data_IF_580812153670
#
_entry.id   IF_580812153670
#
_cell.length_a   1.000
_cell.length_b   1.000
_cell.length_c   1.000
_cell.angle_alpha   90.00
_cell.angle_beta   90.00
_cell.angle_gamma   90.00
#
_symmetry.space_group_name_H-M   'P 1'
#
loop_
_entity.id
_entity.type
_entity.pdbx_description
1 polymer ?
#
# COMPACT_ATOMS: atom_id res chain seq x y z
N UNK A 1 -58.77 -24.45 20.24
CA UNK A 1 -57.66 -24.20 19.33
C UNK A 1 -58.14 -24.59 17.78
N UNK A 2 -58.48 -25.74 17.39
CA UNK A 2 -58.65 -25.67 15.83
C UNK A 2 -59.30 -25.29 15.54
N UNK A 3 -60.82 -24.86 15.63
CA UNK A 3 -61.54 -23.93 15.70
C UNK A 3 -60.77 -21.99 15.25
N UNK A 4 -60.61 -22.01 15.74
CA UNK A 4 -59.77 -20.54 15.87
C UNK A 4 -58.63 -20.50 14.74
N UNK A 5 -57.85 -21.81 14.26
CA UNK A 5 -56.97 -21.63 13.29
C UNK A 5 -57.46 -22.05 12.05
N UNK A 6 -58.72 -22.55 11.80
CA UNK A 6 -59.43 -22.67 10.59
C UNK A 6 -59.94 -21.14 10.59
N UNK A 7 -60.39 -20.24 11.64
CA UNK A 7 -61.34 -19.01 11.21
C UNK A 7 -60.34 -18.13 10.68
N UNK A 8 -58.97 -18.48 11.00
CA UNK A 8 -57.91 -17.53 11.11
C UNK A 8 -57.04 -17.98 9.84
N UNK A 9 -56.98 -18.78 9.26
CA UNK A 9 -56.12 -19.50 8.25
C UNK A 9 -55.26 -18.73 7.20
N UNK A 10 -56.66 -17.90 6.62
CA UNK A 10 -55.45 -16.43 5.35
C UNK A 10 -54.69 -15.82 6.34
N UNK A 11 -55.21 -15.21 7.33
CA UNK A 11 -54.56 -14.13 8.21
C UNK A 11 -53.25 -14.32 8.53
N UNK A 12 -53.30 -16.00 9.65
CA UNK A 12 -52.31 -16.24 9.63
C UNK A 12 -51.14 -16.48 8.44
N UNK A 13 -51.51 -16.39 7.86
CA UNK A 13 -50.64 -17.33 6.18
C UNK A 13 -50.24 -15.95 5.42
N UNK A 14 -50.89 -14.84 5.56
CA UNK A 14 -50.27 -13.48 5.24
C UNK A 14 -49.83 -12.78 6.11
N UNK A 15 -49.79 -13.26 7.69
CA UNK A 15 -48.51 -12.65 8.43
C UNK A 15 -47.19 -13.41 8.56
N UNK A 16 -47.24 -14.97 8.20
CA UNK A 16 -46.34 -15.56 7.61
C UNK A 16 -45.53 -15.69 6.85
N UNK A 17 -46.50 -15.39 5.28
CA UNK A 17 -45.58 -14.40 4.56
C UNK A 17 -44.75 -13.09 4.86
N UNK A 18 -45.59 -12.14 4.98
CA UNK A 18 -44.96 -11.02 5.64
C UNK A 18 -44.00 -10.81 6.09
N UNK A 19 -43.55 -11.98 7.40
CA UNK A 19 -42.85 -12.14 8.03
C UNK A 19 -41.58 -12.54 7.27
N UNK A 20 -41.45 -13.53 6.13
CA UNK A 20 -40.83 -13.80 5.48
C UNK A 20 -40.35 -13.11 4.76
N UNK A 21 -41.08 -12.00 4.01
CA UNK A 21 -40.34 -11.09 3.13
C UNK A 21 -39.80 -9.99 3.99
N UNK A 22 -39.78 -9.37 5.46
CA UNK A 22 -39.31 -8.71 6.30
C UNK A 22 -37.37 -8.97 6.11
N UNK A 23 -37.84 -10.62 6.14
CA UNK A 23 -36.30 -11.27 6.47
C UNK A 23 -35.91 -11.59 5.13
N UNK A 24 -36.10 -11.88 4.10
CA UNK A 24 -35.81 -11.22 2.57
C UNK A 24 -34.99 -10.09 2.62
N UNK A 25 -35.87 -9.23 2.84
CA UNK A 25 -35.31 -7.86 2.61
C UNK A 25 -34.16 -7.29 3.58
N UNK A 26 -34.20 -7.87 4.48
CA UNK A 26 -33.37 -7.49 5.44
C UNK A 26 -31.94 -8.15 4.81
N UNK A 27 -32.30 -9.09 4.58
CA UNK A 27 -30.71 -10.07 3.75
C UNK A 27 -30.33 -9.53 2.65
N UNK A 28 -31.35 -9.19 1.85
CA UNK A 28 -31.05 -8.27 0.23
C UNK A 28 -30.38 -7.09 1.06
N UNK A 29 -30.58 -6.12 1.73
CA UNK A 29 -29.88 -4.84 2.48
C UNK A 29 -28.08 -5.33 2.93
N UNK A 30 -28.43 -6.34 3.22
CA UNK A 30 -26.90 -7.32 3.92
C UNK A 30 -25.90 -7.26 2.47
N UNK A 31 -26.71 -8.19 1.61
CA UNK A 31 -25.82 -8.41 0.21
C UNK A 31 -25.83 -6.63 -0.57
N UNK A 32 -26.89 -6.44 -0.36
CA UNK A 32 -26.26 -4.77 -1.40
C UNK A 32 -25.59 -3.82 -0.67
N UNK A 33 -25.80 -3.33 0.24
CA UNK A 33 -24.92 -2.76 1.14
C UNK A 33 -24.33 -2.92 2.26
N UNK A 34 -23.26 -4.09 1.83
CA UNK A 34 -22.47 -4.67 2.78
C UNK A 34 -22.18 -3.96 3.88
N UNK A 35 -21.51 -2.79 3.26
CA UNK A 35 -20.26 -1.85 3.93
C UNK A 35 -21.37 -0.40 4.55
N UNK A 36 -22.38 -0.29 5.15
CA UNK A 36 -23.39 0.54 5.25
C UNK A 36 -22.90 1.42 6.79
N UNK A 37 -22.20 2.20 6.92
CA UNK A 37 -21.55 3.27 7.71
C UNK A 37 -20.22 2.72 8.08
N UNK A 38 -19.52 1.69 7.19
CA UNK A 38 -17.84 1.46 7.09
C UNK A 38 -17.23 2.83 5.93
N UNK A 39 -16.47 3.38 6.34
CA UNK A 39 -15.47 3.90 5.45
C UNK A 39 -15.17 3.62 4.26
N UNK A 40 -15.48 4.26 2.86
CA UNK A 40 -15.25 3.62 1.67
C UNK A 40 -14.05 3.70 1.44
N UNK A 41 -13.44 3.69 1.98
CA UNK A 41 -11.96 3.05 1.94
C UNK A 41 -11.18 1.52 2.83
N UNK A 42 -12.37 1.10 3.81
CA UNK A 42 -12.44 0.27 4.62
C UNK A 42 -11.45 0.60 5.86
N UNK A 43 -11.23 -1.06 6.55
CA UNK A 43 -9.71 -1.06 7.17
C UNK A 43 -8.56 -0.86 6.67
N UNK A 44 -8.25 -0.18 6.15
CA UNK A 44 -6.86 0.53 5.56
C UNK A 44 -5.82 0.55 6.56
N UNK A 45 -6.76 1.81 7.55
CA UNK A 45 -6.31 2.41 8.20
C UNK A 45 -6.20 1.97 9.91
N UNK A 46 -6.90 1.06 10.24
CA UNK A 46 -7.35 0.23 11.33
C UNK A 46 -5.24 0.16 11.81
N UNK A 47 -6.20 0.53 13.06
CA UNK A 47 -4.59 0.23 14.51
C UNK A 47 -3.29 1.20 13.55
N UNK A 48 -3.61 2.21 13.03
CA UNK A 48 -2.33 2.86 12.51
C UNK A 48 -1.80 4.04 13.86
N UNK A 49 -2.17 3.76 14.79
CA UNK A 49 -2.45 4.96 15.52
C UNK A 49 -1.07 3.58 16.98
N UNK A 50 -1.58 1.91 16.74
CA UNK A 50 -1.01 1.53 17.56
C UNK A 50 0.63 1.10 17.20
N UNK A 51 0.82 1.81 15.92
CA UNK A 51 2.51 1.27 14.82
C UNK A 51 3.04 2.45 14.36
N UNK A 52 3.46 3.40 15.73
CA UNK A 52 4.03 4.89 15.38
C UNK A 52 5.26 4.50 15.33
N UNK A 53 5.68 5.00 13.68
CA UNK A 53 6.67 5.09 13.71
C UNK A 53 7.85 6.25 14.23
N UNK A 54 8.99 5.98 14.85
CA UNK A 54 9.88 6.68 16.31
C UNK A 54 10.54 7.55 15.47
N UNK A 55 10.79 8.94 15.74
CA UNK A 55 11.52 9.97 15.30
C UNK A 55 12.68 9.35 15.54
N UNK A 56 13.14 8.79 16.29
CA UNK A 56 14.54 8.07 16.57
C UNK A 56 14.71 6.96 15.04
N UNK A 57 14.06 6.53 14.34
CA UNK A 57 14.15 5.80 13.08
C UNK A 57 14.72 6.76 12.15
N UNK A 58 13.53 7.65 11.88
CA UNK A 58 13.91 8.81 11.25
C UNK A 58 15.47 9.62 10.86
N UNK A 59 15.49 9.56 12.12
CA UNK A 59 16.55 10.70 12.68
C UNK A 59 17.91 9.48 11.91
N UNK A 60 17.88 8.34 12.67
CA UNK A 60 18.91 7.07 12.21
C UNK A 60 19.17 7.77 11.13
N UNK A 61 18.29 7.02 9.91
CA UNK A 61 17.94 7.30 8.56
C UNK A 61 18.34 8.08 8.23
N UNK A 62 18.25 9.50 8.50
CA UNK A 62 18.69 10.66 7.78
C UNK A 62 20.24 10.70 8.35
N UNK A 63 20.24 10.20 9.40
CA UNK A 63 21.91 10.42 9.58
C UNK A 63 22.64 9.63 8.89
N UNK A 64 22.74 8.30 8.45
CA UNK A 64 23.20 7.43 7.74
C UNK A 64 22.86 7.90 6.23
N UNK A 65 21.98 8.46 6.02
CA UNK A 65 22.18 9.04 4.51
C UNK A 65 22.92 10.33 4.48
N UNK A 66 22.85 11.06 5.19
CA UNK A 66 23.24 12.27 5.59
C UNK A 66 25.15 12.01 5.23
N UNK A 67 25.66 10.80 6.22
CA UNK A 67 27.13 10.73 5.87
C UNK A 67 27.48 9.81 4.46
N UNK A 68 26.31 9.19 3.67
CA UNK A 68 27.01 8.86 2.35
C UNK A 68 27.26 10.21 1.40
N UNK A 69 28.57 9.58 1.45
CA UNK A 69 28.66 10.83 0.23
C UNK A 69 28.10 10.72 -1.03
N UNK A 70 27.74 9.67 -1.79
CA UNK A 70 26.77 9.60 -2.79
C UNK A 70 25.25 9.58 -2.82
N UNK A 71 24.59 10.20 -1.84
CA UNK A 71 23.60 10.94 -1.25
C UNK A 71 23.44 12.30 -1.30
N UNK A 72 22.60 13.14 -2.04
CA UNK A 72 22.57 14.41 -1.96
C UNK A 72 21.51 15.20 -1.27
N UNK A 73 20.31 14.65 -1.21
CA UNK A 73 19.01 14.67 -0.94
C UNK A 73 18.15 13.20 0.23
N UNK A 74 17.61 13.64 1.04
CA UNK A 74 16.53 12.71 1.45
C UNK A 74 15.61 13.59 1.77
N UNK A 75 14.46 13.25 1.83
CA UNK A 75 12.76 13.10 2.37
C UNK A 75 11.96 12.15 2.26
N UNK A 76 11.29 11.92 3.44
CA UNK A 76 10.17 11.12 3.42
C UNK A 76 9.18 11.61 3.98
N UNK A 77 7.91 10.48 3.37
CA UNK A 77 6.44 10.89 4.17
C UNK A 77 5.78 9.86 4.18
N UNK A 78 4.60 9.89 4.90
CA UNK A 78 3.89 8.72 4.83
C UNK A 78 2.38 9.25 4.42
N UNK A 79 1.76 8.16 3.79
CA UNK A 79 0.76 8.44 3.40
C UNK A 79 -0.23 6.66 3.58
N UNK A 80 -0.79 6.87 4.33
CA UNK A 80 -1.71 6.06 4.82
C UNK A 80 -0.43 4.89 5.83
N UNK A 81 -0.83 3.79 4.77
CA UNK A 81 0.35 2.40 5.54
C UNK A 81 1.80 2.46 4.40
N UNK A 82 1.43 3.45 3.76
CA UNK A 82 3.11 3.46 3.19
C UNK A 82 3.85 4.77 3.31
N UNK A 83 5.28 3.86 3.60
CA UNK A 83 6.15 5.00 4.36
C UNK A 83 6.85 5.19 2.90
N UNK A 84 7.18 6.11 2.29
CA UNK A 84 7.59 6.70 0.82
C UNK A 84 9.15 7.66 1.41
N UNK A 85 10.53 6.91 0.52
CA UNK A 85 11.16 7.53 0.78
C UNK A 85 11.71 7.99 -0.17
N UNK A 86 12.48 9.35 -0.64
CA UNK A 86 12.73 9.63 -1.88
C UNK A 86 14.47 10.34 -1.58
N UNK A 87 15.14 9.39 -2.42
CA UNK A 87 16.47 9.65 -2.50
C UNK A 87 17.29 10.15 -3.58
N UNK A 88 17.99 11.19 -3.51
CA UNK A 88 18.56 11.96 -4.53
C UNK A 88 19.82 11.59 -4.20
N UNK A 89 20.30 11.01 -5.33
CA UNK A 89 22.19 10.18 -5.60
C UNK A 89 22.49 11.85 -6.50
N UNK A 90 23.88 11.31 -6.08
CA UNK A 90 25.13 11.73 -7.42
C UNK A 90 24.89 11.02 -8.56
N UNK A 91 24.74 12.03 -9.86
CA UNK A 91 24.83 11.83 -11.29
C UNK A 91 25.73 10.42 -11.48
N UNK A 92 26.75 9.88 -11.23
CA UNK A 92 27.72 8.99 -11.10
C UNK A 92 27.56 7.96 -10.28
N UNK A 93 26.41 7.99 -9.37
CA UNK A 93 25.96 6.79 -9.06
C UNK A 93 25.41 5.24 -9.82
N UNK A 94 26.00 4.38 -9.81
CA UNK A 94 25.09 3.22 -10.54
C UNK A 94 23.45 2.85 -10.08
N UNK A 95 23.17 2.36 -10.82
CA UNK A 95 21.78 1.64 -10.13
C UNK A 95 22.03 0.56 -9.31
N UNK A 96 23.00 -0.43 -9.64
CA UNK A 96 23.32 -1.18 -8.36
C UNK A 96 23.83 -0.62 -7.32
N UNK A 97 24.44 0.47 -6.88
CA UNK A 97 24.97 1.18 -5.49
C UNK A 97 23.84 2.02 -5.17
N UNK A 98 22.92 2.49 -5.66
CA UNK A 98 21.65 3.21 -5.45
C UNK A 98 21.12 1.96 -4.83
N UNK A 99 20.39 0.73 -5.46
CA UNK A 99 19.76 -0.08 -4.78
C UNK A 99 20.53 -0.84 -3.64
N UNK A 100 21.66 -0.65 -3.46
CA UNK A 100 22.36 -1.33 -2.24
C UNK A 100 22.40 -0.22 -1.22
N UNK A 101 22.16 0.88 -1.26
CA UNK A 101 21.85 1.75 -0.51
C UNK A 101 20.83 1.30 -0.08
N UNK A 102 19.31 1.54 -0.46
CA UNK A 102 17.97 1.23 -0.18
C UNK A 102 17.69 0.13 0.47
N UNK A 103 18.36 -1.02 0.25
CA UNK A 103 18.71 -2.41 0.73
C UNK A 103 19.37 -2.06 2.08
N UNK A 104 20.27 -1.77 2.32
CA UNK A 104 20.68 -1.36 4.05
C UNK A 104 19.67 -0.44 4.11
N UNK A 105 19.23 0.47 4.44
CA UNK A 105 17.84 0.90 4.79
C UNK A 105 17.05 0.43 5.94
N UNK A 106 16.55 -1.04 4.91
CA UNK A 106 15.50 -1.54 6.32
C UNK A 106 16.29 -2.38 7.82
N UNK A 107 17.24 -2.81 7.75
CA UNK A 107 17.92 -2.91 9.39
C UNK A 107 17.66 -1.95 10.16
N UNK A 108 17.41 -0.37 9.63
CA UNK A 108 16.95 0.66 10.44
C UNK A 108 15.41 0.63 11.36
N UNK A 109 14.62 -0.20 10.44
CA UNK A 109 13.49 -0.67 10.88
C UNK A 109 13.02 -1.43 11.35
N UNK A 110 12.35 -1.23 12.31
CA UNK A 110 11.95 -2.19 13.80
C UNK A 110 10.65 -3.38 12.80
N UNK A 111 10.83 -5.00 13.49
CA UNK A 111 10.27 -5.49 12.92
C UNK A 111 8.83 -5.34 12.87
N UNK A 112 8.05 -4.58 13.21
CA UNK A 112 6.98 -3.84 13.86
C UNK A 112 6.69 -3.01 12.77
N UNK A 113 7.21 -1.92 12.29
CA UNK A 113 7.22 -1.13 11.62
C UNK A 113 7.01 -2.08 10.22
N UNK A 114 8.27 -2.69 9.65
CA UNK A 114 8.01 -3.62 8.80
C UNK A 114 7.04 -4.42 8.48
N UNK A 115 6.51 -4.87 9.17
CA UNK A 115 5.75 -5.94 8.85
C UNK A 115 3.72 -5.48 8.97
N UNK A 116 3.79 -3.78 8.93
CA UNK A 116 2.54 -3.23 9.50
C UNK A 116 2.41 -1.84 7.83
N UNK A 117 3.79 -1.52 7.42
CA UNK A 117 3.75 -1.01 6.42
C UNK A 117 4.70 -1.50 5.11
N UNK A 118 3.91 -0.37 4.26
CA UNK A 118 4.64 -1.03 2.65
C UNK A 118 5.37 0.32 3.44
N UNK A 119 7.05 0.01 2.72
CA UNK A 119 8.12 1.04 2.52
C UNK A 119 8.33 0.97 1.48
N UNK A 120 8.33 2.15 0.57
CA UNK A 120 8.25 2.57 -0.70
C UNK A 120 9.50 3.46 -0.79
N UNK A 121 10.80 3.06 -1.78
CA UNK A 121 12.16 3.90 -2.04
C UNK A 121 12.30 4.54 -3.47
N UNK A 122 12.26 5.71 -3.56
CA UNK A 122 12.49 6.40 -4.45
C UNK A 122 13.37 6.78 -5.16
N UNK A 123 14.28 6.13 -5.71
CA UNK A 123 15.81 6.84 -5.93
C UNK A 123 15.80 7.71 -7.58
N UNK A 124 16.47 8.85 -7.04
CA UNK A 124 15.96 9.77 -7.89
C UNK A 124 17.43 10.15 -8.29
N UNK A 125 17.76 10.62 -9.72
CA UNK A 125 18.79 12.17 -9.99
C UNK A 125 18.49 12.90 -10.12
N UNK A 126 18.81 14.17 -10.34
CA UNK A 126 18.53 15.52 -10.40
C UNK A 126 18.88 15.50 -12.43
N UNK A 127 19.84 15.01 -13.42
CA UNK A 127 20.00 14.65 -14.42
C UNK A 127 19.23 14.16 -14.87
N UNK A 128 17.60 14.32 -15.34
CA UNK A 128 16.72 14.36 -16.19
C UNK A 128 16.73 13.00 -17.15
N UNK A 129 18.25 13.26 -18.03
CA UNK A 129 18.67 12.59 -19.33
C UNK A 129 19.03 11.15 -19.00
N UNK A 130 19.22 10.78 -17.66
CA UNK A 130 19.47 9.58 -17.16
C UNK A 130 18.58 8.66 -17.09
N UNK A 131 18.23 8.00 -18.18
CA UNK A 131 17.20 6.89 -18.67
C UNK A 131 17.06 5.88 -17.42
N UNK A 132 18.09 5.32 -16.58
CA UNK A 132 18.07 4.40 -15.78
C UNK A 132 17.15 4.71 -14.48
N UNK A 133 17.12 6.13 -14.26
CA UNK A 133 16.21 6.35 -13.41
C UNK A 133 14.77 6.71 -13.31
N UNK A 134 13.96 7.10 -12.49
CA UNK A 134 13.80 7.43 -10.83
C UNK A 134 14.07 5.37 -11.41
N UNK A 135 14.43 4.84 -9.64
CA UNK A 135 14.24 3.53 -9.86
C UNK A 135 13.71 3.50 -8.16
N UNK A 136 12.69 2.74 -8.33
CA UNK A 136 11.34 2.58 -7.46
C UNK A 136 11.61 1.24 -7.27
N UNK A 137 11.66 1.07 -5.49
CA UNK A 137 11.54 -0.37 -4.82
C UNK A 137 10.91 -0.56 -3.93
N UNK A 138 9.86 -1.54 -3.54
CA UNK A 138 8.68 -1.43 -2.56
C UNK A 138 8.98 -2.96 -1.97
N UNK A 139 8.82 -2.42 -0.67
CA UNK A 139 9.19 -3.51 0.69
C UNK A 139 7.67 -3.76 0.99
N UNK A 140 6.33 -5.25 0.46
CA UNK A 140 5.78 -5.45 1.29
C UNK A 140 5.28 -5.80 2.68
N UNK A 141 4.53 -5.55 3.69
CA UNK A 141 4.59 -5.57 5.02
C UNK A 141 4.84 -7.66 5.37
N UNK A 142 4.63 -8.11 4.22
CA UNK A 142 4.53 -9.63 4.02
C UNK A 142 5.84 -10.65 3.47
N UNK A 143 6.71 -9.48 3.08
CA UNK A 143 8.23 -9.50 2.48
C UNK A 143 9.46 -9.00 3.16
N UNK A 144 10.67 -9.57 2.58
CA UNK A 144 11.80 -9.34 3.64
C UNK A 144 12.47 -9.23 3.16
N UNK A 145 12.23 -8.77 1.84
CA UNK A 145 13.09 -7.63 0.82
C UNK A 145 12.13 -6.78 0.14
N UNK A 146 12.97 -5.55 -0.41
CA UNK A 146 12.66 -5.16 -1.79
C UNK A 146 12.31 -5.56 -2.70
N UNK A 147 11.65 -5.22 -3.43
CA UNK A 147 11.09 -5.66 -5.14
C UNK A 147 11.64 -4.75 -5.70
N UNK A 148 12.41 -4.68 -6.70
CA UNK A 148 13.41 -3.46 -7.35
C UNK A 148 12.23 -3.53 -8.59
N UNK A 149 12.26 -2.12 -9.48
CA UNK A 149 11.92 -2.31 -10.99
C UNK A 149 12.98 -2.50 -11.30
N UNK A 150 12.98 -3.41 -12.20
CA UNK A 150 13.69 -3.57 -13.48
C UNK A 150 14.19 -2.06 -14.22
N UNK A 151 16.07 -2.42 -14.55
CA UNK A 151 16.33 -1.67 -14.89
C UNK A 151 15.59 -1.19 -16.83
N UNK A 152 15.24 0.41 -16.61
CA UNK A 152 14.48 0.57 -18.26
C UNK A 152 15.95 0.23 -19.18
N UNK A 153 15.85 -0.81 -20.08
CA UNK A 153 16.66 -0.93 -21.55
C UNK A 153 16.68 0.32 -22.17
N UNK A 154 17.63 1.10 -22.60
CA UNK A 154 17.54 2.24 -23.61
C UNK A 154 17.17 0.90 -24.74
N UNK A 155 15.99 1.30 -25.16
CA UNK A 155 15.56 1.06 -26.56
C UNK A 155 16.10 1.76 -27.51
N UNK A 156 17.72 2.14 -28.02
CA UNK A 156 17.91 2.63 -29.01
C UNK A 156 17.19 2.16 -29.82
N UNK A 157 16.54 2.43 -30.71
CA UNK A 157 15.70 2.80 -32.28
C UNK A 157 17.15 2.57 -32.89
N UNK A 158 17.49 0.97 -33.49
CA UNK A 158 18.33 1.16 -34.98
C UNK A 158 17.42 1.55 -35.91
N UNK A 159 17.68 2.64 -36.28
CA UNK A 159 17.66 3.21 -37.74
C UNK A 159 17.75 2.58 -38.63
N UNK A 160 16.94 1.06 -38.41
CA UNK A 160 16.83 0.60 -39.81
C UNK A 160 16.04 0.58 -40.79
N UNK A 161 16.07 1.70 -41.63
CA UNK A 161 15.69 2.70 -42.72
C UNK A 161 16.15 2.50 -43.73
N UNK A 162 17.09 1.68 -44.33
CA UNK A 162 17.91 1.37 -45.74
C UNK A 162 17.51 0.34 -46.40
N UNK A 163 16.23 0.68 -47.23
CA UNK A 163 16.29 -0.61 -48.37
C UNK A 163 14.78 -0.52 -48.93
#
# INVERSE_FOLDING_TARGET
MKRFLKRHRYTIILVFIFGLLVILGLKVKEILVPDEGKATYGDRLKNIEKHPISNETYNKIDEVLGKNSKVKKVTHRIQGKTLNYFITFDDKVSPKDAKAVGDSLLEYFDEDTQSYYSIQFYLIKDNKELNNFPIIGMKHPESKKISWTKDREIVTESDDDEE
#
